data_IF_936073562260
#
_entry.id   IF_936073562260
#
_cell.length_a   1.000
_cell.length_b   1.000
_cell.length_c   1.000
_cell.angle_alpha   90.00
_cell.angle_beta   90.00
_cell.angle_gamma   90.00
#
_symmetry.space_group_name_H-M   'P 1'
#
loop_
_entity.id
_entity.type
_entity.pdbx_description
1 polymer ?
#
# COMPACT_ATOMS: atom_id res chain seq x y z
N UNK A 1 -4.53 24.34 10.56
CA UNK A 1 -3.25 23.89 10.04
C UNK A 1 -2.36 22.65 10.84
N UNK A 2 -2.74 22.76 12.74
CA UNK A 2 -2.43 21.64 13.15
C UNK A 2 -3.50 19.88 12.77
N UNK A 3 -4.74 20.73 12.58
CA UNK A 3 -4.81 18.95 12.15
C UNK A 3 -4.54 17.99 11.29
N UNK A 4 -4.24 18.53 9.71
CA UNK A 4 -3.85 17.99 8.45
C UNK A 4 -2.29 17.43 9.06
N UNK A 5 -1.59 18.28 10.04
CA UNK A 5 -0.47 17.58 10.09
C UNK A 5 -0.63 17.17 11.43
N UNK A 6 -1.72 16.55 12.20
CA UNK A 6 -1.56 15.68 13.12
C UNK A 6 -1.77 14.12 12.65
N UNK A 7 -2.76 14.46 11.66
CA UNK A 7 -3.51 13.61 10.80
C UNK A 7 -2.19 12.36 9.86
N UNK A 8 -1.89 13.39 9.12
CA UNK A 8 0.07 13.11 8.10
C UNK A 8 1.25 12.16 9.60
N UNK A 9 1.31 12.70 10.70
CA UNK A 9 2.12 12.42 11.32
C UNK A 9 1.48 10.77 11.84
N UNK A 10 0.17 10.71 11.87
CA UNK A 10 -0.03 9.42 12.45
C UNK A 10 -0.23 8.21 10.93
N UNK A 11 -0.49 9.09 10.19
CA UNK A 11 -0.40 8.08 8.95
C UNK A 11 0.77 7.29 8.39
N UNK A 12 2.03 8.60 8.68
CA UNK A 12 3.11 7.92 8.59
C UNK A 12 4.01 7.35 9.38
N UNK A 13 3.51 7.67 10.77
CA UNK A 13 3.91 6.87 11.98
C UNK A 13 3.44 5.15 12.03
N UNK A 14 2.46 5.21 11.54
CA UNK A 14 1.79 3.93 11.60
C UNK A 14 2.51 3.53 10.10
N UNK A 15 2.55 3.87 9.48
CA UNK A 15 3.43 3.26 7.67
C UNK A 15 4.80 2.70 8.08
N UNK A 16 5.53 3.80 9.00
CA UNK A 16 6.71 2.74 9.62
C UNK A 16 6.62 1.96 10.22
N UNK A 17 5.89 2.12 11.45
CA UNK A 17 5.51 0.77 12.42
C UNK A 17 5.08 -0.19 11.69
N UNK A 18 4.12 -0.60 10.78
CA UNK A 18 3.75 -1.40 9.86
C UNK A 18 4.63 -1.97 8.75
N UNK A 19 5.35 -1.36 8.49
CA UNK A 19 6.53 -1.79 7.42
C UNK A 19 7.57 -2.76 7.89
N UNK A 20 8.08 -2.20 9.73
CA UNK A 20 8.99 -2.98 9.97
C UNK A 20 8.42 -3.74 10.64
N UNK A 21 6.96 -4.19 11.11
CA UNK A 21 6.21 -5.37 11.36
C UNK A 21 6.18 -6.02 10.03
N UNK A 22 6.42 -5.80 9.32
CA UNK A 22 5.83 -6.82 7.88
C UNK A 22 6.33 -8.00 7.42
N UNK A 23 7.20 -8.24 8.63
CA UNK A 23 7.85 -10.15 8.77
C UNK A 23 7.06 -10.99 7.90
N UNK A 24 5.27 -11.20 8.70
CA UNK A 24 4.87 -12.23 8.37
C UNK A 24 4.05 -11.97 6.78
N UNK A 25 3.96 -10.50 6.37
CA UNK A 25 3.30 -10.31 5.26
C UNK A 25 4.14 -10.59 4.72
N UNK A 26 5.59 -10.67 4.57
CA UNK A 26 6.26 -10.96 3.51
C UNK A 26 6.58 -12.41 3.09
N UNK A 27 6.58 -13.21 4.30
CA UNK A 27 6.63 -14.81 3.94
C UNK A 27 4.72 -15.36 3.78
N UNK A 28 3.84 -14.64 3.73
CA UNK A 28 2.78 -14.53 3.02
C UNK A 28 2.91 -13.94 2.03
N UNK A 29 3.33 -13.22 1.44
CA UNK A 29 3.59 -12.89 -0.23
C UNK A 29 4.20 -13.93 -0.68
N UNK A 30 5.85 -14.13 -0.12
CA UNK A 30 6.43 -15.68 -0.96
C UNK A 30 5.96 -16.49 -1.00
N UNK A 31 4.55 -17.09 -0.35
CA UNK A 31 3.89 -18.20 -0.78
C UNK A 31 3.04 -18.49 -1.62
N UNK A 32 2.56 -17.41 -2.15
CA UNK A 32 1.85 -17.74 -3.39
C UNK A 32 2.54 -17.16 -4.56
N UNK A 33 1.60 -18.06 -5.29
CA UNK A 33 2.62 -18.21 -6.85
C UNK A 33 1.90 -16.63 -7.48
N UNK A 34 2.91 -16.26 -8.34
CA UNK A 34 3.33 -15.04 -8.88
C UNK A 34 2.04 -14.35 -9.66
N UNK A 35 1.27 -15.04 -10.41
CA UNK A 35 0.03 -14.58 -10.99
C UNK A 35 -1.33 -13.95 -10.15
N UNK A 36 -0.69 -14.53 -8.99
CA UNK A 36 -1.79 -14.08 -7.48
C UNK A 36 -1.37 -13.20 -6.78
N UNK A 37 0.02 -13.06 -6.76
CA UNK A 37 0.71 -12.10 -5.90
C UNK A 37 0.35 -10.96 -6.60
N UNK A 38 1.01 -10.80 -8.35
CA UNK A 38 0.26 -9.39 -8.87
C UNK A 38 -1.42 -9.42 -8.78
N UNK A 39 -2.03 -10.03 -8.87
CA UNK A 39 -3.35 -10.02 -8.94
C UNK A 39 -3.89 -8.99 -7.80
N UNK A 40 -3.58 -9.83 -6.81
CA UNK A 40 -3.79 -9.50 -5.06
C UNK A 40 -2.93 -8.37 -4.78
N UNK A 41 -1.52 -7.70 -5.06
CA UNK A 41 -1.01 -6.70 -5.29
C UNK A 41 -1.45 -5.91 -5.98
N UNK A 42 -2.15 -5.95 -6.81
CA UNK A 42 -2.95 -5.02 -7.87
C UNK A 42 -4.48 -4.02 -7.19
N UNK A 43 -5.05 -5.24 -6.50
CA UNK A 43 -6.25 -5.28 -6.26
C UNK A 43 -6.25 -4.31 -4.49
N UNK A 44 -5.16 -4.88 -3.82
CA UNK A 44 -5.02 -3.92 -2.59
C UNK A 44 -4.43 -2.55 -2.79
N UNK A 45 -4.09 -2.16 -4.03
CA UNK A 45 -3.61 -0.67 -4.45
C UNK A 45 -4.62 0.41 -5.04
N UNK A 46 -5.91 -0.85 -5.66
CA UNK A 46 -7.15 -0.51 -6.68
C UNK A 46 -8.04 -0.09 -5.40
N UNK A 47 -7.85 -0.74 -4.35
CA UNK A 47 -8.73 -0.69 -2.92
C UNK A 47 -8.40 0.39 -2.00
N UNK A 48 -6.60 0.45 -2.25
CA UNK A 48 -5.86 1.90 -1.52
C UNK A 48 -6.91 2.93 -2.01
N UNK A 49 -7.24 3.19 -3.42
CA UNK A 49 -7.40 4.42 -3.83
C UNK A 49 -9.10 4.65 -3.89
N UNK A 50 -9.71 3.81 -3.59
CA UNK A 50 -11.10 3.83 -2.43
C UNK A 50 -11.14 4.37 -1.55
N UNK A 51 -10.29 3.67 -0.33
CA UNK A 51 -9.88 4.04 0.89
C UNK A 51 -9.19 5.47 1.01
N UNK A 52 -8.69 5.99 -0.01
CA UNK A 52 -8.48 7.20 -0.17
C UNK A 52 -9.78 8.55 -0.52
N UNK A 53 -9.95 8.15 -1.44
CA UNK A 53 -11.31 9.17 -2.45
C UNK A 53 -12.49 9.10 -1.80
N UNK A 54 -12.80 7.86 -1.39
CA UNK A 54 -14.20 7.51 -0.81
C UNK A 54 -14.18 8.64 0.81
N UNK A 55 -13.23 8.76 1.77
CA UNK A 55 -13.51 9.47 2.44
C UNK A 55 -13.47 10.79 2.04
N UNK A 56 -12.41 11.07 1.47
CA UNK A 56 -12.24 12.92 0.81
C UNK A 56 -14.10 13.09 0.53
N UNK A 57 -14.33 12.11 -0.74
CA UNK A 57 -15.55 12.82 -0.68
C UNK A 57 -16.60 13.02 -0.02
N UNK A 58 -16.96 11.34 1.14
CA UNK A 58 -17.77 11.84 2.12
C UNK A 58 -17.27 13.21 3.02
N UNK A 59 -16.18 13.44 3.37
CA UNK A 59 -15.58 14.69 3.98
C UNK A 59 -16.13 15.39 3.12
N UNK A 60 -16.11 16.40 2.11
CA UNK A 60 -16.67 17.19 1.41
C UNK A 60 -18.38 17.38 1.30
N UNK A 61 -18.67 16.11 0.88
CA UNK A 61 -20.69 16.12 1.18
C UNK A 61 -20.79 16.38 2.84
N UNK A 62 -20.32 16.05 3.91
CA UNK A 62 -20.53 16.59 5.11
C UNK A 62 -20.31 17.89 5.21
N UNK A 63 -19.41 18.75 4.61
CA UNK A 63 -18.88 20.25 4.71
C UNK A 63 -20.23 20.78 4.11
N UNK A 64 -20.51 20.18 2.77
CA UNK A 64 -21.32 20.75 1.98
C UNK A 64 -22.68 20.83 2.66
N UNK A 65 -23.64 19.80 3.71
CA UNK A 65 -24.50 19.72 4.75
C UNK A 65 -24.47 20.36 5.61
N UNK A 66 -23.45 21.01 5.77
CA UNK A 66 -22.77 22.09 6.87
C UNK A 66 -23.03 23.11 6.94
N UNK A 67 -22.61 23.89 5.32
CA UNK A 67 -23.03 25.75 4.74
C UNK A 67 -20.87 25.16 4.98
N UNK A 68 -20.40 24.58 4.10
CA UNK A 68 -19.25 24.77 3.90
C UNK A 68 -18.17 24.65 5.18
N UNK A 69 -18.57 24.36 6.15
CA UNK A 69 -17.50 24.34 7.26
C UNK A 69 -17.06 22.93 7.74
N UNK A 70 -15.80 22.83 8.32
CA UNK A 70 -15.13 21.59 8.52
C UNK A 70 -16.19 21.49 9.63
N UNK A 71 -15.91 19.39 9.75
CA UNK A 71 -16.85 18.87 10.89
C UNK A 71 -15.79 17.76 11.12
N UNK A 72 -15.80 17.57 12.60
CA UNK A 72 -15.34 16.74 13.65
C UNK A 72 -15.70 15.34 12.56
N UNK A 73 -17.02 14.92 12.20
CA UNK A 73 -17.06 13.55 11.40
C UNK A 73 -16.18 13.68 10.31
N UNK A 74 -16.14 14.44 9.72
CA UNK A 74 -15.08 14.81 8.63
C UNK A 74 -13.81 14.75 8.39
N UNK A 75 -12.99 15.23 9.78
CA UNK A 75 -12.03 15.10 9.66
C UNK A 75 -11.61 12.97 10.25
N UNK A 76 -12.76 13.01 10.82
CA UNK A 76 -12.85 11.13 11.34
C UNK A 76 -12.60 10.78 10.15
N UNK A 77 -13.36 10.57 8.91
CA UNK A 77 -13.58 9.80 8.22
C UNK A 77 -12.01 9.80 7.28
N UNK A 78 -11.36 11.40 7.42
CA UNK A 78 -10.11 11.79 6.24
C UNK A 78 -8.53 10.98 7.11
N UNK A 79 -9.26 10.78 8.43
CA UNK A 79 -8.01 9.91 9.37
C UNK A 79 -8.16 8.39 9.19
N UNK A 80 -9.59 7.50 9.55
CA UNK A 80 -9.76 6.53 8.91
C UNK A 80 -9.27 6.12 8.21
N UNK A 81 -9.53 6.92 7.18
CA UNK A 81 -9.40 6.55 5.21
C UNK A 81 -8.20 6.41 4.94
N UNK A 82 -6.85 7.80 5.82
CA UNK A 82 -5.44 8.02 5.42
C UNK A 82 -5.35 6.17 6.21
N UNK A 83 -5.53 6.05 7.09
CA UNK A 83 -4.91 4.69 7.46
C UNK A 83 -5.23 3.47 6.84
N UNK A 84 -6.64 3.00 6.33
CA UNK A 84 -6.70 2.38 5.52
C UNK A 84 -6.00 2.03 4.11
N UNK A 85 -5.91 3.55 3.47
CA UNK A 85 -5.09 3.69 2.83
C UNK A 85 -3.39 3.79 2.75
N UNK A 86 -2.80 3.93 3.49
CA UNK A 86 -1.26 3.40 3.99
C UNK A 86 -1.42 1.95 4.54
N UNK A 87 -2.69 1.20 5.11
CA UNK A 87 -1.95 0.06 5.23
C UNK A 87 -2.28 -1.02 4.32
N UNK A 88 -3.13 -0.50 3.25
CA UNK A 88 -3.75 -1.22 1.95
C UNK A 88 -2.44 -1.17 1.13
N UNK A 89 -2.01 0.24 0.91
CA UNK A 89 -0.79 0.80 0.39
C UNK A 89 0.39 -0.15 0.45
N UNK A 90 0.69 -0.64 2.08
CA UNK A 90 1.82 -1.23 2.51
C UNK A 90 1.84 -2.73 2.19
N UNK A 91 0.54 -3.73 2.33
CA UNK A 91 0.28 -4.40 1.60
C UNK A 91 0.34 -4.69 -0.07
N UNK A 92 -0.13 -3.50 -0.42
CA UNK A 92 -0.10 -4.12 -1.63
C UNK A 92 1.45 -4.00 -2.84
N UNK A 93 2.50 -2.95 -2.07
CA UNK A 93 4.03 -2.64 -2.75
C UNK A 93 4.53 -4.69 -2.27
N UNK A 94 3.98 -4.76 -0.96
CA UNK A 94 4.46 -5.68 -0.44
C UNK A 94 4.52 -7.05 -1.35
N UNK A 95 3.45 -6.97 -1.89
CA UNK A 95 3.14 -8.45 -2.62
C UNK A 95 3.82 -8.11 -4.29
N UNK A 96 4.01 -7.08 -4.33
CA UNK A 96 4.34 -6.47 -6.02
C UNK A 96 5.94 -6.85 -5.52
N UNK A 97 6.81 -6.53 -4.78
CA UNK A 97 7.85 -6.09 -4.51
C UNK A 97 8.72 -7.89 -4.45
N UNK A 98 7.40 -8.50 -3.77
CA UNK A 98 7.80 -9.51 -3.67
C UNK A 98 7.85 -10.54 -4.77
N UNK A 99 7.10 -9.84 -5.98
CA UNK A 99 6.83 -10.69 -7.14
C UNK A 99 8.24 -9.70 -8.22
N UNK A 100 8.64 -8.46 -7.83
CA UNK A 100 10.22 -8.03 -8.54
C UNK A 100 11.46 -8.84 -8.24
N UNK A 101 11.49 -9.14 -6.88
CA UNK A 101 12.66 -9.40 -5.96
C UNK A 101 12.83 -11.13 -6.69
N UNK A 102 11.33 -11.90 -7.15
CA UNK A 102 11.67 -13.39 -7.82
C UNK A 102 12.28 -13.09 -9.12
N UNK A 103 11.83 -12.04 -9.83
CA UNK A 103 12.02 -12.20 -10.98
C UNK A 103 13.57 -11.17 -11.37
N UNK A 104 13.76 -10.97 -10.31
CA UNK A 104 15.79 -10.44 -10.29
C UNK A 104 16.30 -11.35 -10.28
N UNK A 105 15.96 -12.50 -9.05
CA UNK A 105 16.76 -13.94 -9.09
C UNK A 105 17.06 -14.59 -10.22
N UNK A 106 15.61 -14.62 -10.66
CA UNK A 106 15.46 -15.69 -11.90
C UNK A 106 16.50 -15.10 -13.19
N UNK A 107 15.99 -13.89 -13.22
CA UNK A 107 16.92 -13.64 -14.48
C UNK A 107 18.60 -13.28 -14.54
N UNK A 108 18.87 -13.39 -13.03
CA UNK A 108 20.59 -13.42 -12.68
C UNK A 108 21.03 -15.22 -12.85
N UNK A 109 19.99 -15.91 -12.85
CA UNK A 109 20.34 -17.31 -13.05
C UNK A 109 20.38 -17.87 -14.18
N UNK A 110 19.45 -17.38 -14.98
CA UNK A 110 19.53 -17.17 -16.36
C UNK A 110 20.76 -16.67 -16.85
N UNK A 111 21.00 -15.76 -16.33
CA UNK A 111 22.43 -14.46 -17.26
C UNK A 111 23.48 -15.66 -16.44
N UNK A 112 23.98 -16.27 -15.50
CA UNK A 112 24.89 -17.29 -15.22
C UNK A 112 25.09 -18.19 -16.13
N UNK A 113 23.99 -19.35 -16.14
CA UNK A 113 23.54 -20.42 -16.80
C UNK A 113 24.45 -20.08 -18.23
N UNK A 114 24.26 -18.39 -19.14
CA UNK A 114 24.42 -18.64 -20.41
C UNK A 114 25.99 -18.39 -20.29
N UNK A 115 26.43 -17.67 -19.53
CA UNK A 115 27.53 -17.40 -19.26
C UNK A 115 29.14 -18.97 -19.42
N UNK A 116 28.45 -19.58 -18.28
CA UNK A 116 29.44 -20.83 -17.97
C UNK A 116 29.08 -22.14 -19.65
N UNK A 117 27.67 -21.69 -19.85
CA UNK A 117 27.66 -22.58 -21.40
C UNK A 117 28.54 -21.85 -22.74
N UNK A 118 28.94 -20.47 -22.73
CA UNK A 118 29.36 -19.98 -23.61
C UNK A 118 30.89 -20.17 -23.27
N UNK A 119 31.61 -20.68 -22.25
CA UNK A 119 32.73 -20.77 -21.80
C UNK A 119 33.34 -22.20 -22.14
N UNK A 120 33.03 -23.29 -22.29
CA UNK A 120 32.89 -24.55 -23.05
C UNK A 120 32.95 -24.43 -24.66
#
# INVERSE_FOLDING_TARGET
MLKPLLAFAVWVGYGIWRARSSGDLRAGAFALPRNKRLAQGMGYLLLSLVAGLGPIGGAMLLSFQNGGKETMAGWGLILIGGLLLVHLQIIGVTFLAATMVEDRVTERQAETSVEESSSE
#
